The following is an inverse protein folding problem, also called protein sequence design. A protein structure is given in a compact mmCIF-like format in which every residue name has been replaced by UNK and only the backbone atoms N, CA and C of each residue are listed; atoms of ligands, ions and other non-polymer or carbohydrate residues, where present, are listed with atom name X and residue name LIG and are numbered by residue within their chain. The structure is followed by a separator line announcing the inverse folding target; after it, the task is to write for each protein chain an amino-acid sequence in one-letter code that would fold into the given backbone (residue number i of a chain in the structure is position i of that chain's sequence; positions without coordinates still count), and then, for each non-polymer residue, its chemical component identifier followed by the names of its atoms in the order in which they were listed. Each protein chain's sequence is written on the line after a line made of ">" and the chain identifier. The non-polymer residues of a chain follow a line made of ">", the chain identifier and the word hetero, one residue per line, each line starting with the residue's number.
data_IF_009359895323
#
_entry.id   IF_009359895323
#
_cell.length_a   1.000
_cell.length_b   1.000
_cell.length_c   1.000
_cell.angle_alpha   90.00
_cell.angle_beta   90.00
_cell.angle_gamma   90.00
#
_symmetry.space_group_name_H-M   'P 1'
#
loop_
_entity.id
_entity.type
_entity.pdbx_description
1 polymer ?
#
# COMPACT_ATOMS: atom_id res chain seq x y z
N UNK A 1 -5.09 -11.29 2.40
CA UNK A 1 -5.14 -10.15 2.15
C UNK A 1 -5.48 -9.56 0.74
N UNK A 2 -6.71 -9.24 0.68
CA UNK A 2 -7.26 -8.67 -1.29
C UNK A 2 -6.77 -7.69 -1.57
N UNK A 3 -5.57 -7.58 -1.77
CA UNK A 3 -4.73 -6.62 -2.66
C UNK A 3 -6.16 -6.03 -3.37
N UNK A 4 -6.70 -4.85 -4.16
CA UNK A 4 -7.66 -4.38 -4.63
C UNK A 4 -7.77 -4.58 -5.90
N UNK A 5 -6.17 -4.98 -6.43
CA UNK A 5 -5.35 -5.16 -7.82
C UNK A 5 -5.41 -6.67 -8.25
N UNK A 6 -5.06 -7.30 -7.43
CA UNK A 6 -4.63 -8.98 -7.19
C UNK A 6 -3.10 -8.87 -7.73
N UNK A 7 -2.24 -9.78 -8.02
CA UNK A 7 -1.06 -9.94 -8.40
C UNK A 7 -0.89 -8.94 -9.66
N UNK A 8 0.31 -8.32 -9.62
CA UNK A 8 0.72 -7.45 -10.27
C UNK A 8 1.69 -8.08 -11.12
N UNK A 9 1.23 -7.69 -12.82
CA UNK A 9 2.65 -8.12 -13.41
C UNK A 9 2.99 -7.02 -14.32
N UNK A 10 4.57 -6.58 -13.87
CA UNK A 10 4.77 -4.95 -14.66
C UNK A 10 6.01 -4.92 -14.09
N UNK A 11 7.25 -3.48 -14.23
CA UNK A 11 8.09 -3.28 -14.13
C UNK A 11 8.07 -1.75 -13.55
N UNK A 12 8.79 -1.03 -12.58
CA UNK A 12 9.13 0.17 -12.44
C UNK A 12 10.15 1.10 -12.61
N UNK A 13 10.56 2.13 -12.91
CA UNK A 13 11.80 2.46 -13.32
C UNK A 13 12.25 3.51 -11.87
N UNK A 14 13.10 3.46 -11.12
CA UNK A 14 13.08 4.19 -10.50
C UNK A 14 14.66 5.12 -10.41
N UNK A 15 14.45 6.42 -10.66
CA UNK A 15 16.04 7.60 -11.14
C UNK A 15 15.29 8.29 -11.49
N UNK A 16 16.64 9.61 -10.92
CA UNK A 16 16.49 10.57 -11.00
C UNK A 16 15.19 11.56 -10.11
N UNK A 17 15.15 10.89 -9.09
CA UNK A 17 13.48 11.52 -7.87
C UNK A 17 12.50 10.76 -8.79
N UNK A 18 12.20 10.66 -9.95
CA UNK A 18 11.13 9.78 -10.97
C UNK A 18 10.97 8.37 -10.69
N UNK A 19 9.40 7.98 -10.31
CA UNK A 19 8.58 6.79 -10.20
C UNK A 19 8.15 6.99 -11.88
N UNK A 20 8.23 5.56 -12.34
CA UNK A 20 7.26 5.92 -13.52
C UNK A 20 7.14 3.59 -13.85
N UNK A 21 6.22 3.45 -14.60
CA UNK A 21 6.23 2.15 -15.03
C UNK A 21 4.45 2.00 -15.68
N UNK A 22 4.98 0.94 -16.60
CA UNK A 22 3.04 0.35 -16.61
C UNK A 22 2.81 -1.03 -16.41
N UNK A 23 1.53 -1.79 -16.28
CA UNK A 23 1.29 -3.14 -15.93
C UNK A 23 -0.46 -3.51 -16.66
N UNK A 24 -0.43 -4.15 -16.16
CA UNK A 24 -1.77 -4.85 -15.92
C UNK A 24 -2.25 -6.17 -14.51
N UNK A 25 -3.37 -5.94 -14.46
CA UNK A 25 -4.04 -6.72 -13.51
C UNK A 25 -5.82 -6.89 -13.82
N UNK A 26 -6.10 -8.02 -12.51
CA UNK A 26 -7.68 -8.00 -12.85
C UNK A 26 -8.44 -6.93 -13.36
N UNK A 27 -8.43 -5.37 -12.71
CA UNK A 27 -9.18 -4.48 -12.76
C UNK A 27 -8.69 -3.82 -14.66
N UNK A 28 -7.21 -3.99 -15.20
CA UNK A 28 -7.13 -3.50 -16.23
C UNK A 28 -5.86 -3.19 -16.84
N UNK A 29 -5.78 -2.55 -18.08
CA UNK A 29 -4.28 -1.77 -18.39
C UNK A 29 -4.24 -0.63 -17.56
N UNK A 30 -2.91 -0.39 -17.10
CA UNK A 30 -2.21 0.84 -15.85
C UNK A 30 -1.18 1.23 -16.35
N UNK A 31 -0.77 2.54 -15.93
CA UNK A 31 0.59 2.91 -16.14
C UNK A 31 0.79 3.56 -14.70
N UNK A 32 1.93 3.78 -13.69
CA UNK A 32 2.39 4.53 -12.74
C UNK A 32 3.36 5.50 -13.15
N UNK A 33 2.86 6.98 -12.72
CA UNK A 33 3.67 7.83 -12.79
C UNK A 33 4.03 9.05 -10.70
N UNK A 34 5.07 8.85 -10.84
CA UNK A 34 5.50 9.49 -9.52
C UNK A 34 6.99 10.10 -9.13
N UNK A 35 7.68 10.01 -7.98
CA UNK A 35 8.31 10.92 -7.50
C UNK A 35 8.86 10.14 -6.60
N UNK A 36 10.36 10.18 -6.16
CA UNK A 36 10.72 9.99 -5.02
C UNK A 36 12.15 10.39 -4.25
N UNK A 37 12.09 10.73 -3.02
CA UNK A 37 12.90 11.31 -2.27
C UNK A 37 13.96 10.77 -1.65
N UNK A 38 15.41 10.72 -2.35
CA UNK A 38 15.88 10.74 -1.53
C UNK A 38 16.65 10.58 -0.46
N UNK A 39 15.84 11.67 0.42
CA UNK A 39 16.50 11.87 1.51
C UNK A 39 15.70 11.31 2.49
N UNK A 40 14.37 10.89 2.29
CA UNK A 40 14.04 10.65 3.31
C UNK A 40 13.00 9.04 2.66
N UNK A 41 13.52 8.77 1.68
CA UNK A 41 13.19 7.49 1.08
C UNK A 41 11.70 7.71 0.79
N UNK A 42 10.97 8.54 0.73
CA UNK A 42 9.43 8.72 0.45
C UNK A 42 9.17 8.24 -1.24
N UNK A 43 8.08 7.88 -1.27
CA UNK A 43 7.97 7.66 -2.57
C UNK A 43 6.29 8.10 -2.45
N UNK A 44 6.11 8.43 -3.99
CA UNK A 44 4.58 8.94 -4.20
C UNK A 44 4.07 8.22 -5.77
N UNK A 45 3.21 8.31 -6.30
CA UNK A 45 2.66 8.27 -7.21
C UNK A 45 1.39 7.64 -7.17
N UNK A 46 0.89 8.16 -8.80
CA UNK A 46 -0.27 7.73 -9.35
C UNK A 46 -0.78 6.34 -9.87
N UNK A 47 -1.54 5.35 -9.43
CA UNK A 47 -2.04 4.40 -10.99
C UNK A 47 -3.19 4.75 -11.16
N UNK A 48 -2.85 4.82 -12.34
CA UNK A 48 -4.25 5.79 -13.55
C UNK A 48 -4.71 4.28 -14.26
N UNK A 49 -5.61 3.30 -14.08
CA UNK A 49 -6.24 2.65 -15.04
C UNK A 49 -6.69 3.47 -16.42
N UNK A 50 -6.02 2.89 -17.66
CA UNK A 50 -6.74 3.42 -18.71
C UNK A 50 -8.37 3.70 -19.11
N UNK A 51 -8.44 5.30 -19.18
CA UNK A 51 -10.30 5.11 -19.17
C UNK A 51 -11.12 4.50 -17.68
N UNK A 52 -10.87 4.64 -17.11
CA UNK A 52 -11.23 4.25 -15.90
C UNK A 52 -10.89 5.84 -14.27
N UNK A 53 -10.19 5.01 -14.12
CA UNK A 53 -9.95 5.87 -12.56
C UNK A 53 -8.28 6.09 -12.22
N UNK A 54 -8.06 6.78 -10.80
CA UNK A 54 -7.03 7.13 -10.68
C UNK A 54 -6.41 6.09 -8.74
N UNK A 55 -5.57 5.50 -8.51
CA UNK A 55 -5.22 4.78 -7.07
C UNK A 55 -4.31 5.57 -6.41
N UNK A 56 -4.07 6.36 -5.93
CA UNK A 56 -2.58 7.44 -5.18
C UNK A 56 -1.97 6.51 -4.13
N UNK A 57 -0.70 6.49 -3.83
CA UNK A 57 0.38 6.14 -3.55
C UNK A 57 1.14 6.34 -2.72
N UNK A 58 1.35 6.50 -1.55
CA UNK A 58 2.17 6.90 -0.88
C UNK A 58 2.43 5.67 0.27
N UNK A 59 4.43 5.93 -0.07
CA UNK A 59 5.04 4.81 0.89
C UNK A 59 6.31 5.44 0.76
N UNK A 60 7.12 4.21 1.67
CA UNK A 60 8.49 4.50 1.79
C UNK A 60 9.47 3.31 1.51
N UNK A 61 10.56 3.49 0.73
CA UNK A 61 11.52 2.41 0.12
C UNK A 61 12.84 2.38 1.51
N UNK A 62 12.20 1.10 1.76
CA UNK A 62 13.15 0.44 2.89
C UNK A 62 13.96 -1.00 2.49
N UNK A 63 15.60 -0.90 2.52
CA UNK A 63 16.03 -1.71 1.90
C UNK A 63 15.92 -2.46 -0.02
N UNK A 64 15.07 -3.14 -0.29
CA UNK A 64 14.73 -3.84 -1.64
C UNK A 64 13.66 -3.18 -2.07
N UNK A 65 12.44 -3.42 -0.78
CA UNK A 65 11.20 -3.13 -0.82
C UNK A 65 10.65 -1.53 -0.70
N UNK A 66 9.32 -1.62 -1.29
CA UNK A 66 8.37 -0.35 -1.09
C UNK A 66 7.34 -0.92 -0.02
N UNK A 67 7.08 -0.21 0.97
CA UNK A 67 5.78 0.00 2.01
C UNK A 67 4.90 0.88 2.51
N UNK A 68 3.70 1.18 2.33
CA UNK A 68 2.99 1.98 2.28
C UNK A 68 1.04 1.81 2.48
N UNK A 69 0.83 3.06 2.28
CA UNK A 69 -0.81 3.05 2.35
C UNK A 69 -1.09 4.08 0.97
N UNK A 70 -2.14 2.94 0.18
CA UNK A 70 -2.73 3.38 -1.41
C UNK A 70 -3.95 4.18 -1.04
N UNK A 71 -4.73 4.80 -1.21
CA UNK A 71 -6.15 5.90 -1.21
C UNK A 71 -6.68 6.08 -2.29
N UNK A 72 -8.42 5.62 -1.93
CA UNK A 72 -9.26 5.88 -3.37
C UNK A 72 -10.42 6.59 -2.63
N UNK A 73 -11.18 7.46 -3.23
CA UNK A 73 -12.32 7.87 -2.87
C UNK A 73 -13.08 6.91 -1.95
N UNK A 74 -13.40 5.81 -2.49
CA UNK A 74 -14.62 5.03 -2.09
C UNK A 74 -13.10 4.16 -0.59
N UNK A 75 -11.96 4.37 -0.03
CA UNK A 75 -10.98 3.57 0.85
C UNK A 75 -9.67 3.74 0.49
N UNK A 76 -8.68 3.12 1.70
CA UNK A 76 -7.32 2.79 1.92
C UNK A 76 -7.13 2.27 2.30
N UNK A 77 -5.95 1.42 2.09
CA UNK A 77 -5.05 0.71 2.47
C UNK A 77 -3.84 0.50 3.12
N UNK A 78 -3.41 -0.59 3.36
CA UNK A 78 -1.62 -1.00 3.27
C UNK A 78 -1.39 -1.56 1.87
N UNK A 79 -0.18 -1.19 1.32
CA UNK A 79 1.08 -2.41 0.85
C UNK A 79 2.10 -2.88 0.91
N UNK A 80 2.72 -3.62 0.37
CA UNK A 80 4.10 -4.18 0.35
C UNK A 80 4.57 -4.57 -1.21
N UNK A 81 5.39 -3.71 -1.39
CA UNK A 81 6.15 -4.09 -3.15
C UNK A 81 7.55 -4.38 -3.05
N UNK A 82 7.96 -5.94 -3.36
CA UNK A 82 9.23 -6.73 -3.61
C UNK A 82 9.41 -6.62 -4.76
N UNK A 83 10.98 -6.83 -4.72
CA UNK A 83 11.61 -7.47 -6.38
C UNK A 83 11.07 -8.66 -7.03
N UNK A 84 11.09 -8.75 -7.98
CA UNK A 84 10.85 -9.96 -8.57
C UNK A 84 11.27 -11.30 -8.28
N UNK A 85 11.01 -12.53 -7.58
CA UNK A 85 11.99 -13.43 -6.97
C UNK A 85 12.55 -13.12 -6.05
N UNK A 86 11.91 -12.32 -5.12
CA UNK A 86 12.16 -11.94 -3.50
C UNK A 86 10.96 -12.21 -2.42
N UNK A 87 10.46 -13.29 -1.89
CA UNK A 87 9.27 -12.98 -0.82
C UNK A 87 9.36 -12.40 0.31
N UNK A 88 7.89 -12.10 0.88
CA UNK A 88 8.35 -11.67 2.12
C UNK A 88 8.89 -12.12 3.07
N UNK A 89 10.00 -11.78 3.73
CA UNK A 89 10.36 -12.38 5.48
C UNK A 89 8.73 -12.27 5.92
N UNK A 90 8.77 -13.45 6.14
CA UNK A 90 7.65 -13.57 7.29
C UNK A 90 7.61 -12.35 8.32
N UNK A 91 6.62 -10.79 8.30
CA UNK A 91 6.72 -10.15 9.33
C UNK A 91 5.06 -10.47 10.03
N UNK A 92 5.48 -11.20 11.05
CA UNK A 92 4.49 -11.45 11.95
C UNK A 92 3.66 -10.38 11.93
N UNK A 93 2.09 -10.22 11.91
CA UNK A 93 0.67 -9.35 11.92
C UNK A 93 0.98 -9.84 13.46
N UNK A 94 1.39 -8.48 13.67
CA UNK A 94 1.36 -8.20 15.60
C UNK A 94 -0.90 -7.65 15.61
N UNK A 95 -1.52 -8.69 15.40
CA UNK A 95 -3.09 -8.37 15.64
C UNK A 95 -3.00 -7.52 16.86
N UNK A 96 -2.92 -6.62 16.96
CA UNK A 96 -3.32 -5.84 18.21
C UNK A 96 -5.15 -5.82 18.79
N UNK A 97 -4.99 -7.04 19.76
CA UNK A 97 -6.64 -7.71 20.04
C UNK A 97 -6.95 -6.32 20.74
N UNK A 98 -7.99 -5.54 20.83
CA UNK A 98 -8.72 -3.99 21.14
C UNK A 98 -9.92 -5.39 22.18
N UNK A 99 -9.13 -4.80 23.44
CA UNK A 99 -9.78 -5.29 25.00
C UNK A 99 -11.29 -5.07 24.94
N UNK A 100 -12.13 -6.11 24.83
CA UNK A 100 -13.24 -5.83 25.04
C UNK A 100 -13.86 -4.90 25.90
N UNK A 101 -14.86 -3.94 25.93
CA UNK A 101 -15.49 -2.83 27.29
C UNK A 101 -15.66 -3.49 28.58
N UNK A 102 -14.78 -3.25 29.56
CA UNK A 102 -15.53 -4.05 31.06
C UNK A 102 -16.59 -2.95 31.31
N UNK A 103 -17.50 -3.52 31.00
CA UNK A 103 -18.94 -2.92 31.77
C UNK A 103 -19.01 -2.78 33.24
N UNK A 104 -18.71 -1.64 34.14
CA UNK A 104 -18.06 -1.37 35.31
C UNK A 104 -20.31 -0.73 35.94
N UNK A 105 -20.90 -1.74 36.17
CA UNK A 105 -22.12 -1.15 36.77
C UNK A 105 -22.38 -0.89 38.31
N UNK A 106 -22.15 -0.18 38.85
CA UNK A 106 -22.13 0.57 40.21
C UNK A 106 -23.04 -0.22 40.96
N UNK A 107 -23.40 -0.74 42.33
CA UNK A 107 -23.72 -0.79 43.73
C UNK A 107 -24.56 0.37 43.85
N UNK A 108 -25.76 -0.12 44.10
CA UNK A 108 -26.47 0.73 44.69
C UNK A 108 -26.92 0.11 46.00
N UNK A 109 -27.58 1.16 47.48
CA UNK A 109 -27.60 0.60 48.41
C UNK A 109 -29.30 0.69 48.37
N UNK A 110 -30.19 -0.06 49.00
CA UNK A 110 -31.42 0.41 49.80
C UNK A 110 -31.64 -0.80 51.06
#
# INVERSE_FOLDING_TARGET
>A
MDFPSGPWTGFYNYGNHIISGDGRDDVGLFFIAGRFDDTNGECYWAKTYVGAHDVYYRGFREGKGIWGLWELKEGSGGFHIWPLGEEEGEHEQETLEEPAPVEAVAAQTV
#
